data_IF_413559168312
#
_entry.id   IF_413559168312
#
_cell.length_a   1.000
_cell.length_b   1.000
_cell.length_c   1.000
_cell.angle_alpha   90.00
_cell.angle_beta   90.00
_cell.angle_gamma   90.00
#
_symmetry.space_group_name_H-M   'P 1'
#
loop_
_entity.id
_entity.type
_entity.pdbx_description
1 polymer ?
#
# COMPACT_ATOMS: atom_id res chain seq x y z
N UNK A 1 20.57 64.20 34.47
CA UNK A 1 19.90 63.70 35.14
C UNK A 1 19.31 62.06 34.38
N UNK A 2 19.35 61.26 36.06
CA UNK A 2 19.82 59.95 35.39
C UNK A 2 18.49 59.27 35.77
N UNK A 3 18.10 58.63 34.29
CA UNK A 3 16.44 57.94 34.85
C UNK A 3 17.02 56.37 34.35
N UNK A 4 16.71 55.64 35.26
CA UNK A 4 16.94 53.95 34.53
C UNK A 4 15.67 53.72 34.48
N UNK A 5 15.16 52.91 33.50
CA UNK A 5 14.04 52.40 32.49
C UNK A 5 14.80 50.86 32.31
N UNK A 6 14.44 49.98 33.30
CA UNK A 6 14.65 48.62 33.40
C UNK A 6 12.88 48.28 32.36
N UNK A 7 13.10 47.32 30.88
CA UNK A 7 12.45 46.96 31.26
C UNK A 7 12.90 45.05 30.31
N UNK A 8 12.59 44.22 30.57
CA UNK A 8 12.69 43.05 30.43
C UNK A 8 11.38 42.55 29.46
N UNK A 9 11.49 42.10 28.20
CA UNK A 9 10.90 41.41 28.15
C UNK A 9 11.48 40.11 26.44
N UNK A 10 10.97 38.78 26.81
CA UNK A 10 11.63 37.75 26.26
C UNK A 10 11.45 37.66 24.59
N UNK A 11 12.41 36.70 24.59
CA UNK A 11 11.73 36.46 22.84
C UNK A 11 12.53 35.21 22.58
N UNK A 12 12.02 33.95 23.02
CA UNK A 12 12.39 32.50 23.04
C UNK A 12 12.60 32.39 21.36
N UNK A 13 13.72 31.29 21.30
CA UNK A 13 14.17 30.74 20.36
C UNK A 13 12.66 29.90 19.79
N UNK A 14 12.72 29.87 18.20
CA UNK A 14 12.34 29.01 17.65
C UNK A 14 12.90 28.17 16.29
N UNK A 15 13.88 28.26 16.93
CA UNK A 15 14.57 26.71 15.89
C UNK A 15 14.13 25.93 15.92
N UNK A 16 13.09 25.21 15.07
CA UNK A 16 12.28 24.44 15.20
C UNK A 16 12.57 24.01 13.49
N UNK A 17 13.59 23.11 13.35
CA UNK A 17 13.78 22.07 13.46
C UNK A 17 13.02 20.99 12.13
N UNK A 18 14.10 20.83 11.77
CA UNK A 18 14.05 19.99 10.31
C UNK A 18 13.96 18.70 10.73
N UNK A 19 13.17 18.30 11.60
CA UNK A 19 12.88 16.77 11.33
C UNK A 19 12.78 16.06 9.81
N UNK A 20 14.06 15.56 10.08
CA UNK A 20 14.12 14.67 8.51
C UNK A 20 12.93 13.60 8.24
N UNK A 21 12.54 13.99 7.17
CA UNK A 21 11.27 12.77 6.79
C UNK A 21 12.40 11.34 6.64
N UNK A 22 13.38 11.22 7.70
CA UNK A 22 13.67 10.17 7.67
C UNK A 22 13.20 8.68 8.03
N UNK A 23 11.78 8.07 7.54
CA UNK A 23 10.84 7.51 8.23
C UNK A 23 9.93 7.21 7.21
N UNK A 24 10.18 7.20 5.95
CA UNK A 24 9.01 6.39 4.88
C UNK A 24 9.60 6.27 3.65
N UNK A 25 10.62 4.83 4.53
CA UNK A 25 10.51 3.78 3.55
C UNK A 25 9.37 3.06 2.65
N UNK A 26 9.71 2.85 1.27
CA UNK A 26 8.53 2.38 0.92
C UNK A 26 7.74 1.08 0.81
N UNK A 27 8.17 0.94 2.28
CA UNK A 27 7.28 -0.44 3.04
C UNK A 27 5.85 -0.56 2.53
N UNK A 28 5.72 -1.46 2.11
CA UNK A 28 3.97 -1.81 1.86
C UNK A 28 3.06 -2.14 3.29
N UNK A 29 2.28 -1.48 3.36
CA UNK A 29 1.51 -1.91 4.61
C UNK A 29 1.76 -3.60 5.02
N UNK A 30 1.44 -3.68 6.23
CA UNK A 30 0.86 -5.18 6.58
C UNK A 30 -0.30 -5.83 5.48
N UNK A 31 -0.13 -6.89 5.65
CA UNK A 31 -1.38 -7.66 4.45
C UNK A 31 -2.24 -7.69 6.04
N UNK A 32 -3.99 -7.45 6.13
CA UNK A 32 -4.76 -7.42 7.26
C UNK A 32 -5.35 -8.25 6.64
N UNK A 33 -6.23 -9.16 7.45
CA UNK A 33 -7.67 -10.37 7.29
C UNK A 33 -8.87 -9.20 6.55
N UNK A 34 -9.18 -10.40 5.66
CA UNK A 34 -10.67 -9.62 5.58
C UNK A 34 -11.37 -9.17 6.53
N UNK A 35 -12.19 -8.13 6.47
CA UNK A 35 -13.17 -7.63 7.12
C UNK A 35 -12.27 -6.96 8.58
N UNK A 36 -11.34 -6.81 8.55
CA UNK A 36 -10.75 -6.16 9.79
C UNK A 36 -10.69 -4.77 9.80
N UNK A 37 -10.90 -3.71 10.02
CA UNK A 37 -10.85 -2.40 9.82
C UNK A 37 -9.65 -1.97 9.84
N UNK A 38 -9.44 -0.73 9.16
CA UNK A 38 -8.05 -0.05 9.86
C UNK A 38 -7.43 0.08 11.08
N UNK A 39 -8.77 0.85 11.19
CA UNK A 39 -8.78 0.86 12.92
C UNK A 39 -7.94 -0.12 13.89
N UNK A 40 -8.03 -1.14 13.60
CA UNK A 40 -8.05 -2.64 14.02
C UNK A 40 -6.06 -2.75 14.16
N UNK A 41 -5.18 -1.74 13.35
CA UNK A 41 -3.98 -1.52 13.75
C UNK A 41 -4.02 -0.23 14.00
N UNK A 42 -4.82 0.88 14.07
CA UNK A 42 -4.43 2.37 14.34
C UNK A 42 -5.34 2.99 15.15
N UNK A 43 -5.29 3.35 16.15
CA UNK A 43 -6.39 4.60 16.67
C UNK A 43 -7.31 5.23 15.80
N UNK A 44 -7.36 5.58 14.86
CA UNK A 44 -7.38 7.00 13.40
C UNK A 44 -7.78 6.23 12.44
N UNK A 45 -9.21 6.09 11.73
CA UNK A 45 -9.79 6.00 10.37
C UNK A 45 -8.90 7.24 9.89
N UNK A 46 -8.30 6.67 8.62
CA UNK A 46 -7.36 7.11 7.31
C UNK A 46 -8.56 7.48 6.36
N UNK A 47 -8.72 8.37 5.48
CA UNK A 47 -9.41 8.69 4.25
C UNK A 47 -9.00 7.57 3.18
N UNK A 48 -9.92 6.75 3.01
CA UNK A 48 -9.65 5.96 1.76
C UNK A 48 -10.26 6.83 0.32
N UNK A 49 -9.80 5.89 -0.67
CA UNK A 49 -10.26 6.75 -1.93
C UNK A 49 -10.88 4.82 -3.17
N UNK A 50 -12.15 5.49 -4.23
CA UNK A 50 -12.07 4.38 -4.66
C UNK A 50 -11.82 4.67 -5.61
N UNK A 51 -10.53 4.13 -6.28
CA UNK A 51 -9.50 3.76 -7.48
C UNK A 51 -9.49 2.45 -7.88
N UNK A 52 -10.86 2.80 -8.71
CA UNK A 52 -10.94 1.37 -9.68
C UNK A 52 -9.79 1.04 -10.80
N UNK A 53 -9.35 2.07 -10.96
CA UNK A 53 -8.10 1.68 -12.58
C UNK A 53 -6.55 2.42 -12.26
N UNK A 54 -5.77 1.95 -10.96
CA UNK A 54 -4.70 2.79 -10.73
C UNK A 54 -3.92 2.38 -12.08
N UNK A 55 -3.15 3.89 -12.50
CA UNK A 55 -2.04 3.95 -13.84
C UNK A 55 -0.78 2.84 -13.37
N UNK A 56 -0.44 2.38 -12.46
CA UNK A 56 0.41 1.53 -11.67
C UNK A 56 -0.01 -0.15 -12.43
N UNK A 57 -1.01 -0.40 -12.21
CA UNK A 57 -1.90 -1.62 -12.17
C UNK A 57 -1.40 -2.43 -13.24
N UNK A 58 -1.19 -3.54 -13.73
CA UNK A 58 -1.31 -4.58 -14.82
C UNK A 58 -2.27 -4.70 -15.36
N UNK A 59 -2.86 -4.91 -16.55
CA UNK A 59 -3.83 -5.16 -17.37
C UNK A 59 -4.58 -6.59 -17.29
N UNK A 60 -5.35 -7.47 -17.32
CA UNK A 60 -5.42 -9.26 -17.35
C UNK A 60 -6.88 -8.91 -17.32
N UNK A 61 -7.50 -9.65 -18.18
CA UNK A 61 -8.72 -10.27 -18.98
C UNK A 61 -8.93 -11.70 -17.53
N UNK A 62 -8.69 -11.72 -16.74
CA UNK A 62 -9.03 -12.92 -15.57
C UNK A 62 -7.43 -13.99 -14.92
N UNK A 63 -6.97 -13.82 -15.94
CA UNK A 63 -5.93 -14.93 -15.71
C UNK A 63 -4.35 -14.01 -14.95
N UNK A 64 -3.68 -14.50 -14.03
CA UNK A 64 -2.66 -13.72 -13.93
C UNK A 64 -1.70 -14.73 -13.31
N UNK A 65 -0.41 -15.08 -13.78
CA UNK A 65 1.03 -15.70 -14.40
C UNK A 65 1.94 -14.69 -12.62
N UNK A 66 2.08 -15.44 -11.66
CA UNK A 66 3.15 -14.97 -11.01
C UNK A 66 4.40 -15.52 -10.89
N UNK A 67 5.11 -15.07 -10.46
CA UNK A 67 6.98 -15.41 -10.63
C UNK A 67 7.34 -14.47 -9.01
N UNK A 68 7.67 -15.52 -8.68
CA UNK A 68 8.17 -15.46 -6.42
C UNK A 68 8.46 -16.42 -6.83
N UNK A 69 10.00 -16.49 -5.57
CA UNK A 69 10.62 -17.19 -4.43
C UNK A 69 9.89 -17.90 -3.22
N UNK A 70 8.47 -16.81 -2.99
CA UNK A 70 7.62 -17.04 -2.03
C UNK A 70 7.31 -18.26 -2.36
N UNK A 71 7.03 -19.73 -1.12
CA UNK A 71 6.04 -20.61 -1.14
C UNK A 71 4.20 -20.44 -1.38
N UNK A 72 3.92 -18.97 -1.04
CA UNK A 72 2.87 -18.76 -1.39
C UNK A 72 2.14 -17.37 -1.50
N UNK A 73 1.48 -16.82 -2.50
CA UNK A 73 0.93 -15.79 -2.63
C UNK A 73 -0.06 -15.35 -2.31
N UNK A 74 -0.53 -13.91 -1.94
CA UNK A 74 -1.91 -13.69 -1.08
C UNK A 74 -2.23 -13.14 -2.14
N UNK A 75 -3.50 -13.04 -2.38
CA UNK A 75 -4.55 -12.40 -3.23
C UNK A 75 -5.17 -11.24 -2.49
N UNK A 76 -5.02 -10.18 -2.13
CA UNK A 76 -6.11 -8.64 -1.24
C UNK A 76 -6.54 -8.24 -2.41
N UNK A 77 -7.91 -7.58 -1.50
CA UNK A 77 -8.63 -6.30 -2.12
C UNK A 77 -7.84 -5.04 -1.63
N UNK A 78 -7.30 -4.25 -2.96
CA UNK A 78 -6.77 -3.08 -2.00
C UNK A 78 -7.76 -2.08 -1.69
N UNK A 79 -7.36 -1.61 -0.50
CA UNK A 79 -7.98 -0.19 0.08
C UNK A 79 -7.46 0.57 -0.07
N UNK A 80 -6.88 1.75 -1.26
CA UNK A 80 -6.37 2.95 -1.63
C UNK A 80 -6.24 4.43 -0.23
N UNK A 81 -5.53 4.60 0.06
CA UNK A 81 -4.86 5.21 0.93
C UNK A 81 -4.20 6.88 0.45
N UNK A 82 -3.97 7.03 -0.56
CA UNK A 82 -3.80 7.86 -2.00
C UNK A 82 -4.30 8.12 -2.74
N UNK A 83 -4.94 9.37 -3.31
CA UNK A 83 -6.01 9.59 -4.77
C UNK A 83 -5.37 8.73 -6.09
N UNK A 84 -4.45 8.71 -5.77
CA UNK A 84 -3.48 8.47 -7.55
C UNK A 84 -3.02 6.83 -7.36
N UNK A 85 -4.09 5.73 -6.51
CA UNK A 85 -3.73 4.70 -6.14
C UNK A 85 -2.46 4.24 -5.97
N UNK A 86 -1.46 4.65 -5.96
CA UNK A 86 0.24 4.71 -5.42
C UNK A 86 -0.07 4.07 -3.84
N UNK A 87 -0.85 4.19 -3.15
CA UNK A 87 -0.73 4.02 -1.44
C UNK A 87 -1.78 2.81 -1.41
N UNK A 88 -2.05 1.75 -0.77
CA UNK A 88 -3.18 1.04 -0.65
C UNK A 88 -2.66 -0.15 0.66
N UNK A 89 -3.48 -0.28 1.52
CA UNK A 89 -3.74 -1.76 2.43
C UNK A 89 -4.29 -2.33 2.04
N UNK A 90 -3.35 -3.78 1.36
CA UNK A 90 -4.06 -5.35 0.98
C UNK A 90 -4.72 -6.01 1.88
N UNK A 91 -5.93 -5.75 2.10
CA UNK A 91 -7.06 -6.81 2.41
C UNK A 91 -6.62 -8.25 1.93
N UNK A 92 -6.20 -9.22 2.94
CA UNK A 92 -6.51 -10.71 2.35
C UNK A 92 -7.60 -11.07 2.36
N UNK A 93 -7.53 -11.66 0.82
CA UNK A 93 -9.32 -12.39 0.43
C UNK A 93 -8.64 -13.97 0.63
N UNK A 94 -7.96 -14.49 -0.18
CA UNK A 94 -7.45 -15.85 -0.71
C UNK A 94 -5.68 -16.08 -0.66
N UNK A 95 -5.32 -16.84 -0.20
CA UNK A 95 -3.78 -17.54 -0.29
C UNK A 95 -3.74 -18.68 -1.13
N UNK A 96 -2.71 -18.52 -2.24
CA UNK A 96 -2.48 -19.83 -3.48
C UNK A 96 -0.95 -20.50 -2.84
N UNK A 97 -0.81 -21.41 -3.34
CA UNK A 97 0.62 -22.10 -3.29
C UNK A 97 1.17 -21.56 -4.30
N UNK A 98 3.02 -21.76 -4.29
CA UNK A 98 3.53 -21.59 -5.46
C UNK A 98 4.26 -22.89 -5.47
N UNK A 99 4.55 -23.50 -6.96
CA UNK A 99 5.14 -24.42 -7.32
C UNK A 99 6.09 -24.15 -8.36
N UNK A 100 7.51 -24.45 -8.19
CA UNK A 100 8.57 -24.10 -9.41
C UNK A 100 8.62 -23.04 -8.86
N UNK A 101 8.19 -21.69 -8.43
CA UNK A 101 8.41 -20.40 -8.45
C UNK A 101 7.46 -20.05 -8.90
N UNK A 102 6.29 -20.52 -9.59
CA UNK A 102 5.32 -19.67 -10.20
C UNK A 102 3.80 -19.99 -9.72
N UNK A 103 3.05 -19.08 -9.91
CA UNK A 103 1.48 -19.77 -9.57
C UNK A 103 0.58 -19.05 -10.38
N UNK A 104 -0.37 -19.54 -10.91
CA UNK A 104 -1.42 -18.98 -12.10
C UNK A 104 -2.49 -18.85 -10.94
N UNK A 105 -3.50 -17.09 -11.47
CA UNK A 105 -4.47 -17.34 -10.53
C UNK A 105 -5.31 -16.56 -11.37
N UNK A 106 -6.48 -16.95 -10.72
CA UNK A 106 -7.71 -16.60 -12.00
C UNK A 106 -8.79 -15.52 -11.01
N UNK A 107 -8.64 -14.34 -11.33
CA UNK A 107 -9.17 -13.23 -10.70
C UNK A 107 -10.71 -12.48 -11.25
N UNK A 108 -11.74 -12.55 -10.64
CA UNK A 108 -13.09 -11.91 -11.42
C UNK A 108 -12.52 -10.40 -11.77
N UNK A 109 -13.09 -9.60 -12.70
CA UNK A 109 -13.36 -7.92 -12.62
C UNK A 109 -12.93 -7.52 -11.23
N UNK A 110 -12.39 -6.36 -11.78
CA UNK A 110 -12.06 -5.34 -10.58
C UNK A 110 -10.33 -5.62 -10.42
N UNK A 111 -10.07 -4.20 -9.29
CA UNK A 111 -8.30 -4.33 -9.07
C UNK A 111 -7.89 -5.33 -7.99
N UNK A 112 -7.47 -5.75 -7.92
CA UNK A 112 -6.75 -6.80 -6.78
C UNK A 112 -4.68 -6.25 -6.61
N UNK A 113 -4.60 -6.69 -5.40
CA UNK A 113 -3.03 -7.03 -5.31
C UNK A 113 -2.88 -8.16 -5.13
N UNK A 114 -1.63 -8.38 -5.42
CA UNK A 114 -1.18 -9.84 -5.70
C UNK A 114 -0.16 -10.03 -4.68
N UNK A 115 0.13 -10.52 -3.98
CA UNK A 115 0.97 -9.94 -2.61
C UNK A 115 2.22 -11.02 -2.17
N UNK A 116 3.09 -10.89 -1.48
CA UNK A 116 3.60 -12.03 -1.05
C UNK A 116 4.02 -11.17 0.86
N UNK A 117 4.25 -12.41 1.22
CA UNK A 117 4.72 -12.11 2.74
C UNK A 117 5.73 -12.89 3.43
N UNK A 118 7.15 -12.47 2.84
CA UNK A 118 8.20 -13.64 3.21
C UNK A 118 9.34 -12.57 3.36
N UNK A 119 8.91 -12.05 5.10
CA UNK A 119 9.49 -11.01 6.07
C UNK A 119 9.57 -9.85 5.69
N UNK A 120 8.96 -9.78 4.39
CA UNK A 120 8.54 -8.34 4.32
C UNK A 120 7.33 -8.31 3.05
N UNK A 121 6.48 -7.53 3.31
CA UNK A 121 5.37 -7.43 2.19
C UNK A 121 5.80 -6.47 0.81
N UNK A 122 5.51 -7.71 0.08
CA UNK A 122 5.63 -7.16 -1.88
C UNK A 122 4.29 -7.11 -2.13
N UNK A 123 3.95 -6.20 -3.06
CA UNK A 123 2.54 -6.30 -3.99
C UNK A 123 2.72 -5.52 -5.64
N UNK A 124 1.83 -6.09 -6.24
CA UNK A 124 1.54 -5.83 -7.11
C UNK A 124 -0.10 -5.20 -7.50
N UNK A 125 -0.30 -4.54 -7.94
CA UNK A 125 -1.66 -4.27 -8.13
C UNK A 125 -2.03 -4.28 -9.74
N UNK A 126 -3.30 -5.36 -9.93
CA UNK A 126 -3.81 -6.12 -11.33
C UNK A 126 -4.96 -5.19 -11.60
N UNK A 127 -5.47 -5.05 -12.38
CA UNK A 127 -6.87 -4.87 -12.65
C UNK A 127 -7.73 -5.88 -13.81
N UNK A 128 -8.87 -6.12 -13.43
CA UNK A 128 -9.07 -7.24 -14.83
C UNK A 128 -10.06 -6.95 -14.97
N UNK A 129 -9.94 -6.93 -15.98
CA UNK A 129 -11.69 -5.87 -17.02
C UNK A 129 -11.38 -6.35 -18.84
N UNK A 130 -12.95 -6.53 -19.06
CA UNK A 130 -12.76 -7.46 -20.43
C UNK A 130 -12.45 -6.71 -21.90
N UNK A 131 -11.61 -5.64 -21.13
CA UNK A 131 -11.24 -4.78 -21.72
C UNK A 131 -9.53 -4.85 -22.60
N UNK A 132 -8.88 -6.00 -21.50
CA UNK A 132 -7.43 -6.11 -21.46
C UNK A 132 -7.51 -7.04 -22.47
N UNK A 133 -5.67 -6.72 -22.73
CA UNK A 133 -5.20 -7.88 -23.74
C UNK A 133 -5.32 -9.22 -23.94
N UNK A 134 -5.32 -9.59 -22.66
CA UNK A 134 -5.25 -11.02 -22.17
C UNK A 134 -4.44 -11.10 -20.61
N UNK A 135 -3.81 -12.41 -20.15
CA UNK A 135 -3.22 -12.36 -18.79
C UNK A 135 -2.51 -11.43 -18.54
N UNK A 136 -2.32 -11.37 -17.24
CA UNK A 136 -1.23 -10.40 -16.66
C UNK A 136 -0.24 -11.13 -16.30
N UNK A 137 1.36 -11.06 -16.30
CA UNK A 137 2.68 -11.39 -15.77
C UNK A 137 2.88 -10.34 -14.79
N UNK A 138 3.02 -10.70 -13.49
CA UNK A 138 3.72 -10.16 -12.14
C UNK A 138 4.56 -10.81 -11.70
N UNK A 139 5.86 -10.37 -11.00
CA UNK A 139 6.93 -10.23 -10.77
C UNK A 139 6.69 -10.14 -9.22
N UNK A 140 7.38 -10.68 -8.37
CA UNK A 140 6.96 -10.81 -6.68
C UNK A 140 8.02 -10.58 -6.02
#
# INVERSE_FOLDING_TARGET
MRTKVLAAACAAALAVGACGLAGCGAKQHEIIEQGKACASCHSDEKQTYDVAQPESAAQSTGEVHVKTDASQVIVCKPTFISEDGSKFVPEQTSTQSVSGGEATITLPEGTWAVCTNDGQVKAKLVTVSAQAAGAADVEL
#
